data_IF_047858246734
#
_entry.id   IF_047858246734
#
_cell.length_a   1.000
_cell.length_b   1.000
_cell.length_c   1.000
_cell.angle_alpha   90.00
_cell.angle_beta   90.00
_cell.angle_gamma   90.00
#
_symmetry.space_group_name_H-M   'P 1'
#
loop_
_entity.id
_entity.type
_entity.pdbx_description
1 polymer ?
#
# COMPACT_ATOMS: atom_id res chain seq x y z
N UNK A 1 -2.65 -3.04 8.62
CA UNK A 1 -2.17 -2.87 7.05
C UNK A 1 -3.87 -2.59 6.34
N UNK A 2 -4.86 -3.42 6.53
CA UNK A 2 -5.79 -3.17 5.61
C UNK A 2 -6.57 -1.95 5.53
N UNK A 3 -6.48 -0.69 6.84
CA UNK A 3 -6.77 0.46 7.25
C UNK A 3 -6.07 1.43 5.96
N UNK A 4 -4.47 0.72 5.30
CA UNK A 4 -4.37 2.06 4.29
C UNK A 4 -4.64 1.51 2.83
N UNK A 5 -5.10 0.82 2.36
CA UNK A 5 -5.47 0.07 1.51
C UNK A 5 -6.83 0.52 0.77
N UNK A 6 -7.50 1.33 1.38
CA UNK A 6 -9.22 1.76 0.59
C UNK A 6 -10.04 0.75 0.47
N UNK A 7 -10.99 0.97 0.78
CA UNK A 7 -12.05 -0.02 0.02
C UNK A 7 -12.00 -1.09 -1.38
N UNK A 8 -11.00 -0.79 -2.10
CA UNK A 8 -10.96 -1.12 -3.41
C UNK A 8 -9.73 -1.85 -3.27
N UNK A 9 -9.17 -1.93 -2.25
CA UNK A 9 -7.66 -2.38 -2.12
C UNK A 9 -6.82 -2.16 -2.50
N UNK A 10 -6.65 -0.50 -3.05
CA UNK A 10 -5.61 -0.45 -3.93
C UNK A 10 -5.57 1.08 -3.03
N UNK A 11 -4.07 1.58 -2.94
CA UNK A 11 -4.12 3.58 -2.12
C UNK A 11 -2.93 3.98 -3.11
N UNK A 12 -3.59 4.79 -3.67
CA UNK A 12 -2.77 5.75 -4.56
C UNK A 12 -2.15 6.84 -4.29
N UNK A 13 -0.83 7.33 -3.94
CA UNK A 13 -0.19 9.29 -4.05
C UNK A 13 0.48 9.18 -5.23
N UNK A 14 0.17 10.78 -5.33
CA UNK A 14 0.99 11.45 -6.15
C UNK A 14 1.22 12.84 -5.98
N UNK A 15 2.41 12.86 -6.53
CA UNK A 15 3.51 14.51 -6.26
C UNK A 15 3.73 15.10 -7.43
N UNK A 16 3.98 16.09 -7.72
CA UNK A 16 4.62 16.59 -8.88
C UNK A 16 5.33 17.73 -8.26
N UNK A 17 6.71 17.48 -8.92
CA UNK A 17 7.93 18.20 -8.44
C UNK A 17 8.26 19.51 -9.74
N UNK A 18 8.50 20.39 -9.31
CA UNK A 18 8.34 21.50 -10.08
C UNK A 18 10.43 21.66 -9.71
N UNK A 19 10.72 21.58 -9.16
CA UNK A 19 12.16 21.68 -8.39
C UNK A 19 13.21 20.79 -9.47
N UNK A 20 14.20 21.41 -10.40
CA UNK A 20 14.86 20.54 -10.86
C UNK A 20 15.97 19.35 -9.36
N UNK A 21 16.35 18.64 -10.06
CA UNK A 21 16.95 17.46 -9.42
C UNK A 21 16.80 16.10 -9.86
N UNK A 22 17.32 14.96 -8.85
CA UNK A 22 16.25 13.95 -9.07
C UNK A 22 15.10 13.48 -7.64
N UNK A 23 14.39 13.14 -7.70
CA UNK A 23 13.14 12.82 -6.70
C UNK A 23 13.95 11.10 -5.91
N UNK A 24 14.07 11.15 -4.52
CA UNK A 24 13.90 10.18 -3.73
C UNK A 24 13.00 9.53 -3.33
N UNK A 25 12.48 8.40 -3.57
CA UNK A 25 10.98 7.89 -2.40
C UNK A 25 12.27 6.75 -1.76
N UNK A 26 12.26 7.32 -0.02
CA UNK A 26 13.02 6.08 1.18
C UNK A 26 12.35 5.55 0.87
N UNK A 27 13.18 4.59 1.97
CA UNK A 27 12.53 3.07 2.38
C UNK A 27 11.62 3.04 3.32
N UNK A 28 11.46 3.66 4.26
CA UNK A 28 10.30 4.15 5.10
C UNK A 28 8.93 4.31 4.30
N UNK A 29 8.68 4.76 3.17
CA UNK A 29 7.98 5.51 2.49
C UNK A 29 7.48 3.97 1.31
N UNK A 30 9.09 3.76 0.87
CA UNK A 30 8.53 2.47 -0.10
C UNK A 30 7.89 0.79 0.57
N UNK A 31 8.34 0.89 2.00
CA UNK A 31 7.90 -0.23 3.11
C UNK A 31 6.87 0.06 3.34
N UNK A 32 6.05 1.20 3.47
CA UNK A 32 4.56 1.87 3.76
C UNK A 32 3.54 0.56 4.24
N UNK A 33 3.25 -0.54 3.26
CA UNK A 33 2.79 -1.19 2.99
C UNK A 33 3.29 -2.42 2.25
N UNK A 34 2.90 -3.66 3.14
CA UNK A 34 3.90 -4.85 2.42
C UNK A 34 3.18 -5.38 1.58
N UNK A 35 3.62 -4.71 0.32
CA UNK A 35 2.92 -4.95 -1.02
C UNK A 35 3.58 -4.53 -1.86
N UNK A 36 3.65 -5.43 -2.91
CA UNK A 36 4.30 -4.52 -4.71
C UNK A 36 4.33 -2.79 -4.24
N UNK A 37 5.11 -2.15 -4.97
CA UNK A 37 4.89 -0.90 -4.91
C UNK A 37 4.52 -1.11 -6.78
N UNK A 38 3.79 -0.46 -7.48
CA UNK A 38 3.84 0.31 -8.64
C UNK A 38 4.09 2.00 -8.68
N UNK A 39 4.93 1.68 -9.43
CA UNK A 39 5.29 3.25 -9.35
C UNK A 39 5.17 3.93 -10.84
N UNK A 40 4.63 4.55 -10.96
CA UNK A 40 4.78 5.71 -12.27
C UNK A 40 5.06 6.82 -12.67
N UNK A 41 5.61 7.29 -13.88
CA UNK A 41 6.51 8.61 -13.28
C UNK A 41 5.98 9.24 -14.88
N UNK A 42 5.60 10.23 -14.93
CA UNK A 42 5.53 10.99 -16.03
C UNK A 42 6.09 12.44 -16.19
N UNK A 43 6.63 12.83 -17.38
CA UNK A 43 7.24 14.33 -17.28
C UNK A 43 6.37 14.90 -18.64
N UNK A 44 5.71 16.24 -18.78
CA UNK A 44 5.01 17.20 -19.51
C UNK A 44 5.96 17.66 -20.64
N UNK A 45 7.22 17.50 -20.60
CA UNK A 45 8.02 17.80 -21.68
C UNK A 45 8.55 16.40 -22.65
N UNK A 46 7.68 15.17 -22.82
CA UNK A 46 8.35 13.90 -22.82
C UNK A 46 9.95 13.74 -23.10
N UNK A 47 10.72 13.97 -21.86
CA UNK A 47 11.92 14.07 -22.20
C UNK A 47 12.42 12.87 -21.36
N UNK A 48 13.52 12.16 -21.51
CA UNK A 48 13.97 10.87 -20.68
C UNK A 48 13.25 11.15 -19.41
N UNK A 49 12.97 9.94 -19.01
CA UNK A 49 12.85 9.28 -17.48
C UNK A 49 13.75 8.13 -17.05
N UNK A 50 14.53 8.12 -15.80
CA UNK A 50 15.16 6.76 -15.08
C UNK A 50 14.37 6.68 -13.80
N UNK A 51 14.15 5.37 -13.99
CA UNK A 51 14.15 5.12 -12.85
C UNK A 51 14.37 4.04 -12.01
N UNK A 52 15.28 3.79 -10.82
CA UNK A 52 16.12 3.08 -10.77
C UNK A 52 15.90 2.76 -9.00
N UNK A 53 16.39 1.90 -8.53
CA UNK A 53 16.28 1.31 -7.40
C UNK A 53 17.64 0.91 -6.52
N UNK A 54 17.87 1.29 -5.71
CA UNK A 54 19.12 0.74 -4.97
C UNK A 54 19.67 0.81 -3.44
N UNK A 55 20.10 -0.29 -2.97
CA UNK A 55 20.16 0.05 -1.21
C UNK A 55 20.12 1.30 -1.00
N UNK A 56 19.42 1.83 0.07
CA UNK A 56 19.64 2.97 0.57
C UNK A 56 20.73 4.03 0.99
N UNK A 57 21.59 3.14 1.37
CA UNK A 57 23.62 3.65 1.97
C UNK A 57 24.36 3.94 0.20
N UNK A 58 23.50 3.32 -0.72
CA UNK A 58 24.35 3.20 -1.72
C UNK A 58 23.79 4.56 -2.66
N UNK A 59 22.28 4.81 -2.67
CA UNK A 59 21.42 5.67 -3.09
C UNK A 59 22.32 6.76 -2.56
N UNK A 60 22.11 7.02 -0.90
CA UNK A 60 22.48 8.20 -0.61
C UNK A 60 24.31 8.87 -0.56
N UNK A 61 24.71 7.54 -0.85
CA UNK A 61 26.10 7.72 -0.86
C UNK A 61 26.44 8.90 -2.89
N UNK A 62 25.96 8.34 -3.49
CA UNK A 62 25.42 8.23 -5.17
C UNK A 62 24.96 10.12 -5.09
N UNK A 63 23.90 10.17 -4.15
CA UNK A 63 23.47 11.93 -3.92
C UNK A 63 23.72 12.67 -3.12
N UNK A 64 25.15 12.33 -2.52
CA UNK A 64 25.30 12.93 -0.92
C UNK A 64 25.07 14.53 -1.47
N UNK A 65 25.82 15.42 -2.56
CA UNK A 65 25.83 16.54 -2.58
C UNK A 65 24.89 17.30 -3.59
N UNK A 66 24.09 16.24 -4.21
CA UNK A 66 23.13 16.55 -5.21
C UNK A 66 21.94 17.11 -5.03
N UNK A 67 21.62 18.08 -5.90
CA UNK A 67 20.35 18.56 -5.75
C UNK A 67 18.88 17.99 -5.86
N UNK A 68 18.24 17.01 -4.98
CA UNK A 68 17.51 16.33 -4.66
C UNK A 68 16.17 16.36 -3.99
N UNK A 69 15.07 16.17 -4.26
CA UNK A 69 13.35 15.87 -3.70
C UNK A 69 13.14 15.30 -3.27
N UNK A 70 13.37 14.67 -1.84
CA UNK A 70 12.79 13.36 -1.02
C UNK A 70 11.48 13.64 -0.50
N UNK A 71 10.71 12.51 -0.45
CA UNK A 71 9.46 12.22 -0.16
C UNK A 71 9.41 12.07 1.30
N UNK A 72 8.74 13.17 1.94
CA UNK A 72 8.57 13.01 3.39
C UNK A 72 7.94 12.91 4.20
N UNK A 73 6.58 12.92 3.69
CA UNK A 73 5.52 12.58 4.35
C UNK A 73 4.77 11.84 3.26
N UNK A 74 3.58 10.87 3.58
CA UNK A 74 2.14 10.51 2.62
C UNK A 74 1.03 11.14 3.56
N UNK A 75 0.14 11.67 3.09
CA UNK A 75 -1.24 12.35 3.06
C UNK A 75 -2.16 11.05 2.61
N UNK A 76 -3.18 10.58 3.67
CA UNK A 76 -3.69 9.57 4.26
C UNK A 76 -5.47 10.20 4.34
N UNK A 77 -6.29 10.55 3.58
CA UNK A 77 -6.92 9.63 2.56
C UNK A 77 -6.13 10.88 1.22
N UNK A 78 -5.85 11.97 1.62
CA UNK A 78 -5.87 12.55 0.24
C UNK A 78 -4.94 12.41 -0.63
N UNK A 79 -4.44 11.30 -0.44
CA UNK A 79 -3.72 10.88 -2.23
C UNK A 79 -2.42 11.28 -2.69
N UNK A 80 -1.77 12.07 -1.07
CA UNK A 80 -0.39 13.01 -1.67
C UNK A 80 0.74 12.90 -1.01
N UNK A 81 1.62 13.37 -1.91
CA UNK A 81 3.35 13.43 -0.98
C UNK A 81 3.70 14.55 -0.83
N UNK A 82 4.58 14.73 0.31
CA UNK A 82 5.16 16.06 0.45
C UNK A 82 6.93 16.26 -0.18
N UNK A 83 7.17 16.85 -0.53
CA UNK A 83 8.55 17.15 -1.02
C UNK A 83 9.16 17.78 -0.16
N UNK A 84 10.62 17.48 0.18
CA UNK A 84 11.61 18.19 0.76
C UNK A 84 12.64 18.17 -0.16
N UNK A 85 13.31 19.42 -0.39
CA UNK A 85 14.39 19.32 -1.57
C UNK A 85 15.43 19.42 -0.26
N UNK A 86 16.83 19.17 -1.02
CA UNK A 86 18.31 19.16 -0.22
C UNK A 86 18.77 19.18 -1.15
N UNK A 87 20.19 20.01 -0.75
CA UNK A 87 21.31 19.84 -1.36
C UNK A 87 21.39 20.71 -3.01
N UNK A 88 22.25 21.24 -3.98
CA UNK A 88 22.55 22.35 -4.91
C UNK A 88 23.45 21.69 -5.88
N UNK A 89 24.49 20.40 -5.68
CA UNK A 89 24.85 20.19 -6.60
C UNK A 89 24.54 19.43 -7.07
N UNK A 90 25.53 19.42 -8.53
CA UNK A 90 24.90 18.85 -9.97
C UNK A 90 24.61 17.46 -10.00
N UNK A 91 23.10 16.70 -10.75
CA UNK A 91 23.51 15.01 -10.77
C UNK A 91 24.78 14.47 -11.21
N UNK A 92 25.26 13.16 -10.44
CA UNK A 92 26.21 12.78 -11.20
C UNK A 92 25.56 12.02 -12.41
N UNK A 93 26.19 11.46 -13.56
CA UNK A 93 26.04 10.37 -14.50
C UNK A 93 24.91 9.02 -13.89
N UNK A 94 24.05 9.04 -13.16
CA UNK A 94 23.26 7.68 -12.53
C UNK A 94 23.13 6.61 -13.38
N UNK A 95 22.67 7.10 -15.04
CA UNK A 95 22.19 5.70 -15.95
C UNK A 95 23.36 4.93 -16.26
N UNK A 96 24.76 5.29 -15.84
CA UNK A 96 25.86 4.78 -15.99
C UNK A 96 26.52 3.88 -14.84
N UNK A 97 25.84 4.50 -13.23
CA UNK A 97 26.31 3.90 -12.18
C UNK A 97 25.20 2.39 -11.98
N UNK A 98 26.70 1.37 -11.51
CA UNK A 98 25.99 0.23 -11.13
C UNK A 98 25.90 0.09 -10.24
N UNK A 99 25.03 0.40 -9.36
CA UNK A 99 24.66 0.44 -7.84
C UNK A 99 23.14 -0.68 -7.84
N UNK A 100 22.59 -0.18 -9.16
CA UNK A 100 21.32 -0.25 -9.42
C UNK A 100 20.59 -1.68 -9.82
N UNK A 101 19.31 -1.98 -8.71
CA UNK A 101 19.41 -3.30 -8.17
C UNK A 101 18.16 -3.84 -10.09
N UNK A 102 17.02 -2.67 -9.85
CA UNK A 102 16.22 -2.45 -11.06
C UNK A 102 16.06 -0.90 -11.57
N UNK A 103 16.02 -1.10 -12.87
CA UNK A 103 15.69 -0.03 -13.61
C UNK A 103 14.57 -0.13 -14.36
N UNK A 104 14.45 1.22 -14.68
CA UNK A 104 13.14 1.09 -15.75
C UNK A 104 13.49 2.39 -15.90
N UNK A 105 13.46 2.62 -17.66
CA UNK A 105 14.04 3.77 -18.70
C UNK A 105 12.64 4.28 -19.48
N UNK A 106 12.37 5.76 -20.11
CA UNK A 106 11.58 5.72 -21.17
C UNK A 106 11.58 7.46 -21.46
N UNK A 107 10.82 8.01 -22.66
CA UNK A 107 10.52 9.05 -23.04
C UNK A 107 9.15 9.53 -22.59
N UNK A 108 9.18 10.37 -21.92
CA UNK A 108 7.70 11.20 -21.40
C UNK A 108 7.63 10.54 -20.29
N UNK A 109 7.58 9.26 -19.98
CA UNK A 109 7.11 8.31 -18.95
C UNK A 109 8.05 6.97 -18.65
N UNK A 110 8.24 6.70 -17.18
CA UNK A 110 8.26 5.05 -17.27
C UNK A 110 7.58 4.51 -16.15
N UNK A 111 7.76 3.30 -16.29
CA UNK A 111 7.08 2.10 -15.00
C UNK A 111 7.72 1.32 -14.26
N UNK A 112 7.61 0.86 -12.95
CA UNK A 112 8.06 0.38 -12.12
C UNK A 112 7.68 -0.68 -11.33
N UNK A 113 7.89 -1.79 -11.03
CA UNK A 113 6.99 -2.48 -10.07
C UNK A 113 8.37 -2.55 -9.12
N UNK A 114 8.34 -2.27 -8.05
CA UNK A 114 9.16 -2.45 -6.68
C UNK A 114 8.45 -3.26 -5.54
N UNK A 115 9.16 -4.74 -6.01
CA UNK A 115 9.33 -5.94 -4.43
C UNK A 115 10.02 -5.51 -4.32
N UNK A 116 9.98 -5.80 -2.18
CA UNK A 116 10.51 -5.30 -1.54
C UNK A 116 11.22 -5.75 -0.69
N UNK A 117 11.59 -7.21 -1.01
CA UNK A 117 11.68 -8.41 -0.62
C UNK A 117 13.33 -8.45 0.31
N UNK A 118 14.25 -7.29 0.10
CA UNK A 118 15.45 -7.53 0.38
C UNK A 118 15.62 -5.97 1.35
N UNK A 119 16.47 -6.06 1.73
CA UNK A 119 17.41 -4.88 2.72
C UNK A 119 16.74 -3.35 2.29
N UNK A 120 16.91 -2.41 3.08
CA UNK A 120 16.05 -1.43 3.09
C UNK A 120 16.38 -0.24 1.42
N UNK A 121 15.48 -0.13 0.85
CA UNK A 121 16.07 0.33 -0.86
C UNK A 121 15.27 1.40 -1.04
N UNK A 122 15.77 2.76 -1.64
CA UNK A 122 15.54 4.07 -2.09
C UNK A 122 15.19 3.57 -3.64
N UNK A 123 14.33 4.29 -3.53
CA UNK A 123 13.91 4.58 -5.20
C UNK A 123 14.49 5.88 -5.58
N UNK A 124 15.31 6.01 -6.72
CA UNK A 124 15.26 7.35 -7.35
C UNK A 124 14.88 7.23 -8.39
N UNK A 125 14.17 8.89 -9.24
CA UNK A 125 13.71 8.84 -10.03
C UNK A 125 14.44 10.23 -10.60
N UNK A 126 14.59 10.22 -11.85
CA UNK A 126 16.08 11.54 -12.57
C UNK A 126 15.54 11.29 -14.05
N UNK A 127 16.22 12.19 -14.45
CA UNK A 127 16.28 12.24 -16.22
C UNK A 127 16.98 11.08 -17.04
N UNK A 128 17.98 10.33 -16.49
CA UNK A 128 19.07 9.39 -17.01
C UNK A 128 19.56 9.79 -17.87
N UNK A 129 19.71 11.11 -18.46
CA UNK A 129 20.66 11.40 -19.02
C UNK A 129 21.66 12.86 -18.54
N UNK A 130 21.79 13.33 -17.45
CA UNK A 130 21.99 14.15 -16.21
C UNK A 130 21.76 15.68 -16.65
N UNK A 131 20.93 15.91 -17.24
CA UNK A 131 19.29 17.12 -17.43
C UNK A 131 18.69 16.89 -15.87
N UNK A 132 18.27 18.25 -15.96
CA UNK A 132 17.80 18.45 -14.29
C UNK A 132 16.20 18.27 -14.95
N UNK A 133 15.81 17.30 -14.14
CA UNK A 133 14.54 16.59 -13.95
C UNK A 133 13.59 18.58 -13.86
N UNK A 134 12.30 18.80 -14.36
CA UNK A 134 11.46 19.50 -14.29
C UNK A 134 9.98 19.34 -14.57
N UNK A 135 8.96 19.57 -13.79
CA UNK A 135 7.66 19.31 -14.17
C UNK A 135 7.18 17.15 -14.35
N UNK A 136 7.82 16.92 -13.33
CA UNK A 136 7.77 15.50 -12.98
C UNK A 136 6.99 15.02 -12.12
N UNK A 137 5.71 14.24 -12.59
CA UNK A 137 4.61 13.81 -11.69
C UNK A 137 4.85 12.24 -11.16
N UNK A 138 5.29 12.13 -9.60
CA UNK A 138 5.14 10.77 -9.75
C UNK A 138 4.31 9.94 -8.59
N UNK A 139 3.48 9.17 -8.87
CA UNK A 139 2.50 8.67 -8.67
C UNK A 139 3.24 7.06 -8.12
N UNK A 140 2.62 6.77 -6.73
CA UNK A 140 2.84 5.44 -6.20
C UNK A 140 1.61 5.12 -6.04
N UNK A 141 1.57 3.44 -6.09
CA UNK A 141 0.29 2.75 -5.92
C UNK A 141 1.17 1.57 -5.43
N UNK A 142 -0.21 1.03 -4.22
CA UNK A 142 0.26 -0.27 -3.73
C UNK A 142 -1.22 -0.29 -4.25
N UNK A 143 -1.08 -1.64 -4.48
CA UNK A 143 -2.17 -2.73 -4.83
C UNK A 143 -2.38 -4.14 -4.24
N UNK A 144 -3.33 -4.64 -3.28
CA UNK A 144 -3.94 -5.83 -2.58
C UNK A 144 -4.88 -6.34 -3.22
N UNK A 145 -5.01 -7.09 -4.23
CA UNK A 145 -6.56 -7.64 -4.29
C UNK A 145 -6.57 -9.17 -3.98
N UNK A 146 -6.29 -9.73 -3.19
CA UNK A 146 -6.17 -10.71 -2.55
C UNK A 146 -6.97 -10.34 -1.28
N UNK A 147 -7.07 -9.21 -0.54
CA UNK A 147 -7.45 -8.78 0.86
C UNK A 147 -8.89 -8.41 0.49
N UNK A 148 -9.90 -8.50 -0.65
CA UNK A 148 -11.01 -9.04 -0.86
C UNK A 148 -11.43 -10.82 -0.86
N UNK A 149 -10.75 -11.37 -1.21
CA UNK A 149 -11.35 -12.60 -1.14
C UNK A 149 -10.97 -13.19 0.17
N UNK A 150 -10.47 -12.74 1.28
CA UNK A 150 -9.89 -13.21 2.27
C UNK A 150 -11.23 -12.29 3.55
N UNK A 151 -11.70 -11.27 2.92
CA UNK A 151 -12.69 -10.33 3.49
C UNK A 151 -14.07 -10.82 3.34
N UNK A 152 -14.12 -11.68 2.00
CA UNK A 152 -15.39 -11.94 1.51
C UNK A 152 -15.51 -13.91 2.64
N UNK A 153 -14.14 -14.52 2.28
CA UNK A 153 -14.06 -15.80 3.15
C UNK A 153 -14.52 -15.45 4.99
N UNK A 154 -13.90 -14.52 5.28
CA UNK A 154 -13.99 -14.26 6.85
C UNK A 154 -15.53 -13.85 6.96
N UNK A 155 -15.94 -12.71 6.31
CA UNK A 155 -17.45 -12.78 6.23
C UNK A 155 -18.71 -13.85 6.34
N UNK A 156 -18.00 -14.73 4.77
CA UNK A 156 -19.32 -15.96 4.50
C UNK A 156 -19.17 -16.72 5.89
N UNK A 157 -17.99 -17.28 6.77
CA UNK A 157 -17.79 -18.25 7.71
C UNK A 157 -18.27 -17.17 8.89
N UNK A 158 -17.85 -16.02 9.19
CA UNK A 158 -18.89 -15.27 10.62
C UNK A 158 -20.56 -15.35 9.90
N UNK A 159 -21.22 -15.39 8.73
CA UNK A 159 -22.49 -15.71 8.53
C UNK A 159 -23.04 -17.19 8.84
N UNK A 160 -22.15 -18.06 8.52
CA UNK A 160 -22.39 -19.38 8.64
C UNK A 160 -22.38 -19.84 10.21
N UNK A 161 -21.71 -19.35 10.85
CA UNK A 161 -21.94 -19.04 12.69
C UNK A 161 -22.94 -18.87 13.08
N UNK A 162 -23.10 -17.39 12.57
CA UNK A 162 -23.91 -17.14 13.35
C UNK A 162 -25.23 -17.49 12.72
N UNK A 163 -25.91 -17.89 11.97
CA UNK A 163 -27.16 -19.20 11.52
C UNK A 163 -26.89 -20.32 12.05
N UNK A 164 -25.82 -21.36 12.27
CA UNK A 164 -25.49 -21.85 13.49
C UNK A 164 -26.12 -21.37 14.71
N UNK A 165 -25.84 -20.57 15.58
CA UNK A 165 -25.65 -19.59 16.66
C UNK A 165 -27.49 -19.88 16.89
N UNK A 166 -27.96 -19.16 16.07
CA UNK A 166 -29.50 -18.62 15.44
C UNK A 166 -30.04 -19.66 15.80
N UNK A 167 -30.22 -21.02 15.27
CA UNK A 167 -30.69 -21.98 14.74
C UNK A 167 -30.79 -23.08 16.54
N UNK A 168 -29.41 -22.97 16.94
CA UNK A 168 -29.21 -23.56 18.64
C UNK A 168 -30.16 -22.51 19.67
N UNK A 169 -30.49 -21.41 19.30
CA UNK A 169 -31.19 -20.37 20.39
C UNK A 169 -32.17 -20.82 20.33
N UNK A 170 -32.94 -20.90 18.89
CA UNK A 170 -34.38 -21.16 18.50
C UNK A 170 -34.85 -22.68 18.84
N UNK A 171 -33.65 -23.47 19.00
CA UNK A 171 -34.50 -24.90 19.22
C UNK A 171 -34.39 -25.12 20.52
N UNK A 172 -33.35 -24.26 21.75
CA UNK A 172 -33.17 -24.42 22.97
C UNK A 172 -34.72 -23.64 23.40
N UNK A 173 -35.39 -22.73 22.65
CA UNK A 173 -36.20 -22.20 23.45
C UNK A 173 -38.05 -23.12 22.98
N UNK A 174 -37.88 -23.47 21.88
CA UNK A 174 -38.85 -24.41 21.73
C UNK A 174 -38.92 -25.94 22.90
N UNK A 175 -37.83 -26.23 23.01
CA UNK A 175 -37.75 -27.75 24.06
C UNK A 175 -38.04 -27.12 25.89
N UNK A 176 -38.16 -26.23 25.87
CA UNK A 176 -38.72 -25.33 27.46
C UNK A 176 -40.13 -24.87 27.84
N UNK A 177 -40.90 -25.50 26.71
CA UNK A 177 -42.77 -25.84 26.89
C UNK A 177 -42.87 -26.65 28.38
N UNK A 178 -43.15 -25.53 29.68
CA UNK A 178 -43.25 -26.67 30.89
C UNK A 178 -44.39 -27.77 30.48
N UNK A 179 -43.87 -28.95 30.84
CA UNK A 179 -44.95 -30.07 30.80
C UNK A 179 -45.46 -29.63 31.88
N UNK A 180 -46.58 -29.53 31.67
CA UNK A 180 -47.87 -29.19 32.63
C UNK A 180 -48.53 -30.41 33.36
N UNK A 181 -47.76 -30.79 34.59
CA UNK A 181 -47.81 -31.85 35.41
C UNK A 181 -49.13 -32.28 35.70
N UNK A 182 -49.82 -32.92 35.55
CA UNK A 182 -51.02 -33.82 35.51
C UNK A 182 -51.67 -33.24 36.89
N UNK A 183 -52.74 -33.13 36.68
CA UNK A 183 -53.42 -32.79 38.22
C UNK A 183 -53.39 -34.52 39.25
N UNK A 184 -53.45 -33.98 40.46
CA UNK A 184 -53.42 -35.78 40.95
C UNK A 184 -55.49 -35.74 41.19
N UNK A 185 -55.52 -37.34 40.58
CA UNK A 185 -57.43 -37.09 40.97
C UNK A 185 -57.38 -37.73 42.67
N UNK A 186 -58.53 -36.57 43.03
CA UNK A 186 -59.10 -37.41 44.30
C UNK A 186 -59.99 -38.13 44.14
N UNK A 187 -59.20 -39.24 44.99
CA UNK A 187 -59.78 -40.62 45.60
C UNK A 187 -60.75 -40.10 46.01
N UNK A 188 -62.26 -40.26 46.31
CA UNK A 188 -62.92 -40.16 46.64
C UNK A 188 -62.87 -41.86 47.81
N UNK A 189 -63.07 -41.92 48.85
CA UNK A 189 -63.12 -42.59 50.02
C UNK A 189 -64.70 -42.64 50.09
N UNK A 190 -66.00 -43.54 49.92
CA UNK A 190 -67.09 -44.23 50.62
C UNK A 190 -66.60 -45.15 51.53
N UNK A 191 -67.06 -44.75 52.51
CA UNK A 191 -68.06 -45.41 53.30
C UNK A 191 -69.46 -45.26 54.37
#
# INVERSE_FOLDING_TARGET
>A
MVVMLGPSGSAQFTVTSKAPGAIEVPADVLNAVDVPMHVTVTRDDGGAVLLAVAPSADARAILATSAVSTVSAVHYPAGSLDLRSSGTGALPDLARADIWRLTARGAGSAELLVDQGRAPETLVVTSGDATALKDVTVTLTWADHAWFFEALAMGTLGAVLAAFAFTDLWQGRVSNDPVVAGQPQSRRARA
#
